data_IF_512188114494
#
_entry.id   IF_512188114494
#
_cell.length_a   1.000
_cell.length_b   1.000
_cell.length_c   1.000
_cell.angle_alpha   90.00
_cell.angle_beta   90.00
_cell.angle_gamma   90.00
#
_symmetry.space_group_name_H-M   'P 1'
#
loop_
_entity.id
_entity.type
_entity.pdbx_description
1 polymer ?
#
# COMPACT_ATOMS: atom_id res chain seq x y z
N UNK A 1 -3.61 -6.95 -21.98
CA UNK A 1 -2.56 -6.52 -21.54
C UNK A 1 -3.32 -5.19 -20.57
N UNK A 2 -4.20 -4.22 -21.61
CA UNK A 2 -4.46 -3.12 -21.81
C UNK A 2 -5.04 -2.78 -19.80
N UNK A 3 -6.14 -3.95 -19.99
CA UNK A 3 -6.94 -3.91 -18.72
C UNK A 3 -6.12 -4.37 -17.63
N UNK A 4 -5.16 -5.20 -17.59
CA UNK A 4 -3.79 -5.45 -16.72
C UNK A 4 -2.97 -4.15 -16.09
N UNK A 5 -2.95 -3.71 -17.30
CA UNK A 5 -2.47 -2.28 -17.12
C UNK A 5 -2.64 -1.02 -16.38
N UNK A 6 -3.89 -1.12 -16.94
CA UNK A 6 -4.43 0.03 -16.09
C UNK A 6 -5.24 -0.65 -14.77
N UNK A 7 -5.26 -1.27 -14.96
CA UNK A 7 -5.73 -2.20 -12.86
C UNK A 7 -4.03 -1.81 -12.02
N UNK A 8 -3.13 -1.94 -12.43
CA UNK A 8 -1.34 -1.61 -12.16
C UNK A 8 -2.16 0.01 -11.72
N UNK A 9 -2.16 0.66 -12.77
CA UNK A 9 -2.48 2.26 -12.85
C UNK A 9 -3.25 2.48 -11.64
N UNK A 10 -4.29 1.81 -11.42
CA UNK A 10 -5.38 2.43 -10.30
C UNK A 10 -5.15 1.95 -8.93
N UNK A 11 -4.33 0.69 -9.16
CA UNK A 11 -3.88 0.14 -7.36
C UNK A 11 -2.94 1.28 -6.98
N UNK A 12 -1.62 1.94 -8.02
CA UNK A 12 -0.72 2.85 -7.98
C UNK A 12 -1.10 4.06 -7.20
N UNK A 13 -2.16 4.76 -7.50
CA UNK A 13 -2.70 5.75 -7.90
C UNK A 13 -3.32 5.41 -5.77
N UNK A 14 -4.55 4.66 -5.96
CA UNK A 14 -4.47 4.06 -4.49
C UNK A 14 -3.66 4.42 -3.24
N UNK A 15 -2.06 3.37 -3.56
CA UNK A 15 -0.97 3.47 -3.00
C UNK A 15 -0.50 5.47 -2.45
N UNK A 16 -0.56 5.49 -3.95
CA UNK A 16 -0.27 7.28 -3.68
C UNK A 16 -0.92 8.19 -2.82
N UNK A 17 -2.14 7.97 -3.12
CA UNK A 17 -3.43 8.72 -1.91
C UNK A 17 -3.09 8.33 -0.56
N UNK A 18 -2.87 6.89 -0.33
CA UNK A 18 -2.92 6.43 1.10
C UNK A 18 -1.33 7.06 1.26
N UNK A 19 -0.33 7.42 1.15
CA UNK A 19 1.06 7.88 1.01
C UNK A 19 0.79 9.40 1.58
N UNK A 20 0.20 9.82 0.62
CA UNK A 20 -0.63 11.11 1.09
C UNK A 20 -1.02 11.83 2.00
N UNK A 21 -1.81 10.87 2.32
CA UNK A 21 -2.78 11.17 3.95
C UNK A 21 -1.82 10.47 4.80
N UNK A 22 -1.37 9.59 5.21
CA UNK A 22 -0.67 9.04 5.91
C UNK A 22 0.76 10.03 6.36
N UNK A 23 1.14 10.56 5.41
CA UNK A 23 2.66 11.80 5.32
C UNK A 23 2.14 13.31 5.82
N UNK A 24 0.64 13.35 5.65
CA UNK A 24 -0.25 14.78 6.06
C UNK A 24 -0.61 14.50 7.53
N UNK A 25 -0.93 13.43 7.64
CA UNK A 25 -1.21 13.05 9.43
C UNK A 25 -2.62 13.49 9.04
N UNK A 26 -3.51 13.37 8.18
CA UNK A 26 -5.05 13.75 7.71
C UNK A 26 -5.83 12.77 9.00
N UNK A 27 -5.41 11.73 8.96
CA UNK A 27 -6.48 10.80 10.31
C UNK A 27 -5.77 10.37 11.66
N UNK A 28 -6.24 10.29 12.44
CA UNK A 28 -5.90 9.75 13.69
C UNK A 28 -7.11 8.92 14.37
N UNK A 29 -6.80 8.06 15.07
CA UNK A 29 -7.17 6.89 16.18
C UNK A 29 -7.60 5.60 15.12
N UNK A 30 -8.68 5.58 15.09
CA UNK A 30 -9.59 3.99 14.30
C UNK A 30 -9.54 4.33 12.64
N UNK A 31 -9.65 5.79 12.05
CA UNK A 31 -9.26 5.67 10.84
C UNK A 31 -7.66 5.47 10.27
N UNK A 32 -6.99 6.21 11.07
CA UNK A 32 -5.80 5.96 10.69
C UNK A 32 -5.39 4.40 10.63
N UNK A 33 -6.04 3.50 11.75
CA UNK A 33 -5.43 2.24 12.30
C UNK A 33 -6.07 1.77 10.54
N UNK A 34 -7.27 1.88 10.75
CA UNK A 34 -7.91 1.44 9.11
C UNK A 34 -6.90 1.77 7.83
N UNK A 35 -6.67 3.12 7.80
CA UNK A 35 -5.52 3.35 6.61
C UNK A 35 -4.28 2.60 6.13
N UNK A 36 -3.41 2.68 7.68
CA UNK A 36 -2.35 1.76 7.64
C UNK A 36 -2.38 -0.20 7.55
N UNK A 37 -4.19 -0.26 7.65
CA UNK A 37 -4.22 -1.67 7.23
C UNK A 37 -4.57 -2.17 5.69
N UNK A 38 -5.06 -0.54 5.23
CA UNK A 38 -5.44 -0.70 3.67
C UNK A 38 -3.99 -0.88 3.14
N UNK A 39 -3.46 0.06 3.45
CA UNK A 39 -1.98 0.30 2.88
C UNK A 39 -0.89 -1.14 2.95
N UNK A 40 -1.03 -1.83 4.25
CA UNK A 40 -0.43 -3.23 3.62
C UNK A 40 -0.91 -4.11 3.00
N UNK A 41 -2.33 -3.91 3.00
CA UNK A 41 -3.02 -5.17 2.31
C UNK A 41 -2.72 -4.77 0.56
N UNK A 42 -2.80 -3.56 0.06
CA UNK A 42 -3.04 -2.79 -1.06
C UNK A 42 -1.55 -3.09 -1.69
N UNK A 43 -0.94 -2.76 -0.82
CA UNK A 43 0.75 -2.66 -1.20
C UNK A 43 1.48 -3.86 -2.19
N UNK A 44 1.42 -4.91 -1.41
CA UNK A 44 1.79 -6.44 -1.82
C UNK A 44 1.09 -6.51 -3.42
N UNK A 45 -0.24 -6.07 -3.40
CA UNK A 45 -1.06 -5.71 -5.00
C UNK A 45 -0.17 -5.10 -6.14
N UNK A 46 0.24 -3.93 -5.69
CA UNK A 46 1.15 -3.17 -6.49
C UNK A 46 2.97 -3.86 -6.51
N UNK A 47 3.14 -4.67 -5.96
CA UNK A 47 4.32 -5.63 -6.32
C UNK A 47 4.09 -6.52 -7.52
N UNK A 48 3.29 -7.28 -6.88
CA UNK A 48 2.51 -8.29 -7.52
C UNK A 48 2.38 -7.83 -9.27
N UNK A 49 1.87 -6.39 -9.46
CA UNK A 49 1.58 -6.12 -10.28
C UNK A 49 2.47 -5.51 -11.28
N UNK A 50 3.65 -5.03 -10.77
CA UNK A 50 4.33 -4.98 -11.10
C UNK A 50 5.32 -6.29 -12.13
N UNK A 51 5.67 -7.26 -11.00
CA UNK A 51 6.13 -8.37 -11.69
C UNK A 51 5.85 -9.02 -12.74
N UNK A 52 3.98 -9.23 -12.26
CA UNK A 52 3.42 -9.87 -13.94
C UNK A 52 4.03 -8.74 -15.05
N UNK A 53 3.98 -7.81 -14.86
CA UNK A 53 3.48 -6.93 -16.26
C UNK A 53 5.33 -6.42 -16.66
N UNK A 54 6.53 -6.76 -16.29
CA UNK A 54 7.71 -6.49 -16.28
C UNK A 54 7.76 -7.63 -17.90
N UNK A 55 7.14 -6.71 -18.87
CA UNK A 55 7.24 -7.50 -20.59
C UNK A 55 7.92 -6.26 -21.40
N UNK A 56 9.21 -6.13 -21.39
CA UNK A 56 9.77 -5.12 -21.81
C UNK A 56 9.35 -5.20 -23.38
N UNK A 57 8.99 -6.23 -23.67
CA UNK A 57 9.17 -6.66 -24.92
C UNK A 57 7.91 -6.18 -26.41
N UNK A 58 6.42 -5.99 -25.17
CA UNK A 58 5.50 -5.65 -25.11
C UNK A 58 5.51 -4.19 -25.53
N UNK A 59 5.75 -3.54 -24.60
CA UNK A 59 6.09 -1.95 -24.96
C UNK A 59 6.74 -1.23 -25.30
N UNK A 60 5.80 -0.35 -25.87
CA UNK A 60 6.68 0.70 -26.42
C UNK A 60 7.69 2.06 -25.76
N UNK A 61 8.43 2.83 -26.29
CA UNK A 61 9.25 3.50 -25.64
C UNK A 61 8.30 4.20 -24.40
N UNK A 62 7.33 4.87 -24.59
CA UNK A 62 6.46 5.31 -23.83
C UNK A 62 5.70 4.54 -22.85
N UNK A 63 5.47 3.58 -22.94
CA UNK A 63 5.16 2.65 -22.23
C UNK A 63 6.48 2.02 -21.40
N UNK A 64 7.64 1.67 -22.16
CA UNK A 64 8.75 1.43 -20.79
C UNK A 64 8.76 2.42 -19.84
N UNK A 65 8.89 3.81 -20.68
CA UNK A 65 8.75 5.16 -19.41
C UNK A 65 7.89 5.39 -18.35
N UNK A 66 6.37 4.79 -18.55
CA UNK A 66 5.43 4.53 -17.96
C UNK A 66 6.00 3.57 -16.90
N UNK A 67 6.06 2.37 -16.68
CA UNK A 67 6.58 1.08 -16.47
C UNK A 67 7.23 1.63 -15.42
N UNK A 68 8.60 2.14 -15.76
CA UNK A 68 9.88 2.33 -15.07
C UNK A 68 9.58 3.45 -13.92
N UNK A 69 8.47 4.54 -14.23
CA UNK A 69 7.89 5.75 -13.41
C UNK A 69 7.68 4.85 -12.12
N UNK A 70 6.07 3.56 -12.51
CA UNK A 70 5.82 2.97 -11.37
C UNK A 70 6.66 2.14 -10.81
N UNK A 71 7.60 1.33 -11.42
CA UNK A 71 8.48 0.89 -10.11
C UNK A 71 9.53 1.55 -9.54
N UNK A 72 9.32 2.61 -10.02
CA UNK A 72 10.47 4.13 -9.06
C UNK A 72 9.37 4.46 -7.72
N UNK A 73 8.07 4.62 -8.44
CA UNK A 73 7.10 5.15 -7.06
C UNK A 73 6.95 3.69 -6.02
N UNK A 74 6.94 2.84 -6.62
CA UNK A 74 6.90 1.49 -5.46
C UNK A 74 7.74 1.53 -4.49
N UNK A 75 9.30 1.49 -5.55
CA UNK A 75 10.43 1.00 -5.00
C UNK A 75 10.21 2.66 -3.45
N UNK A 76 10.43 3.62 -3.96
CA UNK A 76 10.15 5.06 -2.94
C UNK A 76 9.35 4.66 -1.62
N UNK A 77 8.00 4.36 -2.14
CA UNK A 77 6.75 3.74 -1.07
C UNK A 77 6.90 2.52 -0.23
N UNK A 78 7.86 1.52 -1.00
CA UNK A 78 8.16 0.52 -0.37
C UNK A 78 9.69 0.73 0.87
N UNK A 79 10.21 1.43 0.73
CA UNK A 79 11.17 1.81 1.83
C UNK A 79 10.30 2.71 2.74
N UNK A 80 9.36 3.86 2.90
CA UNK A 80 9.14 4.61 3.51
C UNK A 80 7.89 3.64 4.62
N UNK A 81 7.30 2.35 4.16
CA UNK A 81 6.42 1.17 4.93
C UNK A 81 6.66 0.14 5.20
N UNK A 82 8.10 0.20 4.86
CA UNK A 82 8.53 -1.72 5.31
C UNK A 82 8.19 -2.65 6.41
N UNK A 83 7.99 -1.39 7.54
CA UNK A 83 8.19 -1.85 8.54
C UNK A 83 6.63 -2.28 8.78
N UNK A 84 5.73 -1.80 8.44
CA UNK A 84 4.33 -2.11 8.76
C UNK A 84 3.46 -3.30 7.16
N UNK A 85 4.16 -3.46 6.45
CA UNK A 85 3.78 -4.20 5.24
C UNK A 85 4.37 -5.82 5.99
N UNK A 86 5.55 -5.85 7.09
CA UNK A 86 6.11 -6.58 8.06
C UNK A 86 5.17 -7.35 9.40
N UNK A 87 4.63 -6.12 9.48
CA UNK A 87 4.12 -6.14 11.11
C UNK A 87 2.74 -6.62 10.79
N UNK A 88 1.20 -5.91 10.26
CA UNK A 88 0.35 -6.03 10.36
C UNK A 88 0.30 -7.77 9.95
N UNK A 89 -0.67 -8.44 10.52
CA UNK A 89 -1.03 -9.73 10.02
C UNK A 89 -2.76 -9.51 8.93
N UNK A 90 -2.25 -9.70 7.92
CA UNK A 90 -3.16 -9.92 6.98
C UNK A 90 -4.37 -11.67 6.50
N UNK A 91 -3.42 -12.67 7.45
CA UNK A 91 -4.03 -13.84 7.50
C UNK A 91 -5.35 -13.90 7.46
N UNK A 92 -6.38 -13.26 7.45
CA UNK A 92 -7.68 -13.17 7.84
C UNK A 92 -8.63 -12.25 6.61
N UNK A 93 -8.14 -11.78 5.63
CA UNK A 93 -8.32 -10.88 4.84
C UNK A 93 -8.87 -11.79 3.64
N UNK A 94 -9.44 -11.66 3.13
CA UNK A 94 -10.58 -12.27 2.12
C UNK A 94 -10.65 -11.45 0.42
N UNK A 95 -10.91 -11.31 -0.80
CA UNK A 95 -10.86 -10.32 -1.41
C UNK A 95 -10.55 -9.43 -1.46
N UNK A 96 -12.00 -8.68 -0.26
CA UNK A 96 -11.92 -7.17 -0.07
C UNK A 96 -11.42 -7.11 1.21
N UNK A 97 -10.91 -5.83 1.40
CA UNK A 97 -10.18 -5.29 2.78
C UNK A 97 -11.62 -5.20 3.64
N UNK A 98 -11.49 -5.61 5.02
CA UNK A 98 -12.54 -5.24 6.37
C UNK A 98 -11.97 -4.86 6.81
N UNK A 99 -12.16 -3.75 8.03
CA UNK A 99 -11.70 -3.15 8.77
C UNK A 99 -11.50 -4.33 9.91
N UNK A 100 -13.38 -4.52 10.13
CA UNK A 100 -13.28 -5.25 11.68
C UNK A 100 -12.58 -6.65 11.66
N UNK A 101 -12.97 -7.56 10.33
CA UNK A 101 -11.91 -8.72 10.34
C UNK A 101 -10.26 -8.49 10.91
N UNK A 102 -9.67 -7.16 10.27
CA UNK A 102 -8.40 -6.58 10.26
C UNK A 102 -7.81 -6.70 11.77
N UNK A 103 -9.07 -6.13 12.80
CA UNK A 103 -8.92 -5.99 13.87
C UNK A 103 -8.80 -7.23 14.84
N UNK A 104 -9.46 -8.16 14.24
CA UNK A 104 -9.18 -9.29 14.90
C UNK A 104 -7.68 -9.94 14.80
N UNK A 105 -7.25 -9.57 14.10
CA UNK A 105 -5.38 -9.87 14.15
C UNK A 105 -4.60 -8.79 14.38
N UNK A 106 -5.13 -7.51 14.23
CA UNK A 106 -4.28 -6.81 14.50
C UNK A 106 -5.09 -5.66 15.56
N UNK A 107 -4.57 -5.84 16.87
CA UNK A 107 -5.39 -5.24 17.80
C UNK A 107 -5.29 -3.71 18.14
N UNK A 108 -6.17 -3.17 18.18
CA UNK A 108 -6.97 -1.16 17.80
C UNK A 108 -5.54 -0.80 19.61
N UNK A 109 -5.75 -1.34 20.58
CA UNK A 109 -5.09 -0.79 21.53
C UNK A 109 -3.35 -0.97 21.32
N UNK A 110 -3.44 -2.13 20.75
CA UNK A 110 -1.77 -2.26 20.69
C UNK A 110 -1.31 -0.80 19.47
N UNK A 111 -2.49 -0.35 18.60
CA UNK A 111 -1.71 0.60 17.74
C UNK A 111 -1.48 1.77 18.13
N UNK A 112 -2.95 1.69 19.12
CA UNK A 112 -2.93 3.08 20.08
C UNK A 112 -1.54 3.37 20.76
N UNK A 113 -0.93 2.46 21.47
CA UNK A 113 0.20 2.69 22.40
C UNK A 113 1.62 3.01 21.18
N UNK A 114 1.71 2.26 20.29
CA UNK A 114 2.91 3.03 19.50
C UNK A 114 2.13 3.82 18.70
N UNK A 115 1.26 4.23 17.90
CA UNK A 115 0.68 5.90 17.81
C UNK A 115 1.45 6.71 18.79
N UNK A 116 1.00 6.76 19.97
CA UNK A 116 1.37 7.38 20.99
C UNK A 116 2.75 7.55 21.11
N UNK A 117 3.84 6.97 20.54
CA UNK A 117 5.31 6.63 20.70
C UNK A 117 6.05 7.49 19.33
N UNK A 118 4.65 7.77 18.41
CA UNK A 118 5.23 8.15 17.36
C UNK A 118 5.46 7.19 15.94
N UNK A 119 5.37 5.73 16.53
CA UNK A 119 5.41 5.08 15.69
C UNK A 119 5.60 5.44 14.09
N UNK A 120 4.03 5.22 14.21
CA UNK A 120 3.20 5.45 12.83
C UNK A 120 3.49 7.08 12.36
N UNK A 121 4.27 7.56 12.90
CA UNK A 121 4.43 8.96 12.27
C UNK A 121 5.20 8.90 10.81
N UNK A 122 4.88 9.03 9.79
CA UNK A 122 5.04 9.49 8.09
C UNK A 122 5.74 10.31 7.83
N UNK A 123 5.46 11.70 8.48
CA UNK A 123 5.62 13.07 8.32
C UNK A 123 7.25 13.26 7.57
#
# INVERSE_FOLDING_TARGET
LYGAFHGLYTVTRRVECFDILLSKNVFSGREKHELLGRMADMFPRFQTGLELLNLDEVYNEKGKEMYLELTQKCQTILKKYEKILKEFDLSHRDLDFRYNEFCLTNSYENFVEKDKQGYYNFN
#
